data_IF_289505812580
#
_entry.id   IF_289505812580
#
_cell.length_a   1.000
_cell.length_b   1.000
_cell.length_c   1.000
_cell.angle_alpha   90.00
_cell.angle_beta   90.00
_cell.angle_gamma   90.00
#
_symmetry.space_group_name_H-M   'P 1'
#
loop_
_entity.id
_entity.type
_entity.pdbx_description
1 polymer ?
#
# COMPACT_ATOMS: atom_id res chain seq x y z
N UNK A 1 3.67 42.85 -19.63
CA UNK A 1 4.23 41.43 -19.52
C UNK A 1 3.87 41.35 -17.56
N UNK A 2 3.12 42.05 -17.05
CA UNK A 2 2.80 41.43 -15.44
C UNK A 2 1.78 40.05 -15.07
N UNK A 3 1.27 39.63 -16.56
CA UNK A 3 -0.05 38.81 -16.65
C UNK A 3 0.58 37.27 -16.92
N UNK A 4 1.57 37.31 -17.06
CA UNK A 4 2.61 36.16 -17.58
C UNK A 4 2.84 35.28 -16.91
N UNK A 5 3.65 35.86 -15.32
CA UNK A 5 3.49 35.41 -14.08
C UNK A 5 2.24 34.71 -13.51
N UNK A 6 1.49 35.34 -13.40
CA UNK A 6 0.15 34.51 -12.68
C UNK A 6 -0.20 33.44 -13.21
N UNK A 7 -0.35 33.37 -14.86
CA UNK A 7 -0.90 32.54 -15.21
C UNK A 7 0.48 31.41 -14.76
N UNK A 8 1.87 31.12 -14.72
CA UNK A 8 2.59 30.41 -14.74
C UNK A 8 2.27 29.63 -12.89
N UNK A 9 2.00 30.79 -12.02
CA UNK A 9 2.04 30.30 -10.75
C UNK A 9 1.34 29.55 -10.42
N UNK A 10 -0.59 29.63 -11.29
CA UNK A 10 -1.44 29.06 -10.80
C UNK A 10 -1.55 27.44 -11.34
N UNK A 11 -0.22 27.14 -12.71
CA UNK A 11 -0.24 25.65 -12.79
C UNK A 11 0.40 25.11 -12.15
N UNK A 12 0.97 25.34 -10.99
CA UNK A 12 2.41 25.10 -9.88
C UNK A 12 1.03 24.39 -9.05
N UNK A 13 0.21 24.89 -8.60
CA UNK A 13 -0.84 24.50 -7.50
C UNK A 13 -1.64 23.25 -8.38
N UNK A 14 -1.30 22.88 -9.06
CA UNK A 14 -2.76 21.97 -9.62
C UNK A 14 -2.31 20.82 -10.18
N UNK A 15 -0.93 20.41 -9.54
CA UNK A 15 -0.24 19.77 -9.36
C UNK A 15 0.25 18.66 -7.66
N UNK A 16 -0.21 19.72 -7.17
CA UNK A 16 0.41 19.23 -5.95
C UNK A 16 -0.83 18.06 -5.07
N UNK A 17 -0.97 16.98 -6.21
CA UNK A 17 -1.76 15.70 -5.60
C UNK A 17 -1.52 15.16 -4.44
N UNK A 18 -2.49 15.29 -3.94
CA UNK A 18 -2.82 14.35 -2.23
C UNK A 18 -2.05 13.55 -2.70
N UNK A 19 -0.99 12.78 -2.00
CA UNK A 19 -0.32 11.85 -1.22
C UNK A 19 -1.14 10.81 -0.11
N UNK A 20 -1.87 9.87 -0.34
CA UNK A 20 -2.39 8.85 0.72
C UNK A 20 -1.50 8.91 1.33
N UNK A 21 -2.03 9.25 2.58
CA UNK A 21 -1.30 9.10 3.60
C UNK A 21 -0.54 6.90 4.45
N UNK A 22 0.44 6.83 4.23
CA UNK A 22 0.57 5.45 4.58
C UNK A 22 1.15 5.42 6.14
N UNK A 23 0.68 4.82 6.96
CA UNK A 23 0.85 4.46 8.38
C UNK A 23 1.53 3.43 8.36
N UNK A 24 2.95 3.64 8.48
CA UNK A 24 4.23 2.67 9.25
C UNK A 24 4.34 2.48 10.56
N UNK A 25 5.22 1.39 11.24
CA UNK A 25 5.65 1.37 12.70
C UNK A 25 6.44 0.23 12.20
N UNK A 26 8.06 0.21 12.59
CA UNK A 26 8.83 -0.95 13.07
C UNK A 26 8.63 -1.51 13.89
N UNK A 27 8.53 -2.68 14.34
CA UNK A 27 9.07 -3.18 15.65
C UNK A 27 10.10 -4.14 16.22
N UNK A 28 10.82 -4.63 14.79
CA UNK A 28 12.07 -5.09 15.30
C UNK A 28 13.37 -4.83 13.98
N UNK A 29 14.20 -5.21 14.18
CA UNK A 29 15.32 -5.33 12.84
C UNK A 29 15.29 -6.87 12.67
N UNK A 30 15.67 -7.46 11.17
CA UNK A 30 15.42 -8.42 10.50
C UNK A 30 16.87 -8.82 11.04
N UNK A 31 16.74 -10.21 11.58
CA UNK A 31 18.00 -11.02 11.84
C UNK A 31 19.13 -11.24 10.62
N UNK A 32 18.93 -11.14 9.49
CA UNK A 32 19.77 -11.31 8.27
C UNK A 32 18.84 -10.30 7.47
N UNK A 33 19.75 -10.39 6.54
CA UNK A 33 19.47 -9.25 5.01
C UNK A 33 18.37 -10.17 4.84
N UNK A 34 16.85 -9.41 4.07
CA UNK A 34 15.82 -9.40 3.36
C UNK A 34 16.10 -9.81 1.82
N UNK A 35 16.55 -11.17 1.56
CA UNK A 35 16.51 -11.49 -0.02
C UNK A 35 15.49 -12.25 -0.41
N UNK A 36 14.65 -12.45 -0.11
CA UNK A 36 13.19 -13.46 -0.20
C UNK A 36 11.99 -12.62 0.30
N UNK A 37 10.89 -13.51 0.13
CA UNK A 37 9.57 -13.01 0.75
C UNK A 37 8.63 -14.29 0.19
N UNK A 38 7.99 -14.64 1.24
CA UNK A 38 6.91 -15.74 1.03
C UNK A 38 5.36 -14.73 1.45
N UNK A 39 4.93 -14.92 0.63
CA UNK A 39 3.02 -13.74 0.47
C UNK A 39 2.50 -14.95 1.45
N UNK A 40 1.79 -14.62 2.03
CA UNK A 40 0.50 -14.84 3.00
C UNK A 40 -0.55 -13.68 2.46
N UNK A 41 -1.53 -14.13 1.39
CA UNK A 41 -2.22 -13.69 1.26
C UNK A 41 -3.99 -13.61 0.81
N UNK A 42 -4.86 -13.61 2.00
CA UNK A 42 -6.19 -13.89 1.97
C UNK A 42 -7.15 -13.35 0.40
N UNK A 43 -6.89 -12.28 0.24
CA UNK A 43 -7.39 -11.68 -1.08
C UNK A 43 -7.04 -12.13 -2.17
N UNK A 44 -7.79 -11.93 -3.19
CA UNK A 44 -7.12 -12.58 -4.53
C UNK A 44 -6.43 -11.57 -5.31
N UNK A 45 -7.06 -10.70 -5.03
CA UNK A 45 -6.67 -9.42 -5.58
C UNK A 45 -5.50 -8.67 -5.54
N UNK A 46 -5.08 -8.63 -3.97
CA UNK A 46 -3.62 -8.30 -3.39
C UNK A 46 -2.72 -9.26 -3.67
N UNK A 47 -2.81 -10.65 -3.81
CA UNK A 47 -2.12 -11.71 -4.44
C UNK A 47 -1.52 -11.55 -5.96
N UNK A 48 -2.95 -11.25 -6.90
CA UNK A 48 -2.27 -11.18 -7.91
C UNK A 48 -1.48 -9.67 -8.16
N UNK A 49 -2.25 -8.81 -7.39
CA UNK A 49 -1.14 -7.45 -7.93
C UNK A 49 0.22 -7.51 -7.09
N UNK A 50 0.32 -7.94 -6.04
CA UNK A 50 1.67 -8.37 -5.71
C UNK A 50 2.82 -9.51 -6.30
N UNK A 51 1.52 -10.51 -6.80
CA UNK A 51 2.62 -11.38 -7.73
C UNK A 51 3.17 -10.78 -9.20
N UNK A 52 3.15 -9.92 -9.53
CA UNK A 52 3.48 -9.04 -10.64
C UNK A 52 4.28 -8.10 -10.00
N UNK A 53 4.53 -7.52 -9.12
CA UNK A 53 5.05 -6.61 -8.75
C UNK A 53 6.87 -7.71 -7.97
N UNK A 54 6.70 -8.77 -7.69
CA UNK A 54 7.56 -9.66 -7.07
C UNK A 54 7.36 -11.19 -7.37
N UNK A 55 8.57 -12.02 -7.32
CA UNK A 55 8.44 -13.32 -7.20
C UNK A 55 9.09 -14.13 -6.04
N UNK A 56 7.70 -14.62 -5.54
CA UNK A 56 7.82 -14.92 -3.87
C UNK A 56 7.92 -16.44 -3.90
N UNK A 57 9.17 -16.72 -2.92
CA UNK A 57 9.22 -18.32 -2.58
C UNK A 57 8.16 -18.93 -1.76
N UNK A 58 7.82 -19.75 -1.54
CA UNK A 58 7.27 -20.54 -0.37
C UNK A 58 8.04 -20.98 0.45
N UNK A 59 9.57 -21.36 0.26
CA UNK A 59 10.71 -21.99 1.26
C UNK A 59 11.37 -20.63 2.46
N UNK A 60 10.60 -19.23 1.37
CA UNK A 60 11.02 -17.91 2.30
C UNK A 60 10.87 -17.92 3.91
N UNK A 61 11.85 -17.41 4.68
CA UNK A 61 12.14 -17.38 6.13
C UNK A 61 10.97 -15.42 6.34
N UNK A 62 11.38 -15.57 5.44
CA UNK A 62 10.22 -14.08 5.55
C UNK A 62 9.34 -14.06 5.09
N UNK A 63 8.12 -13.89 5.74
CA UNK A 63 6.48 -13.91 5.49
C UNK A 63 5.92 -12.44 5.35
N UNK A 64 5.39 -12.10 3.87
CA UNK A 64 4.83 -11.03 3.56
C UNK A 64 2.87 -11.69 3.94
N UNK A 65 2.54 -10.29 5.16
CA UNK A 65 1.16 -11.14 5.14
C UNK A 65 0.58 -9.72 4.84
N UNK A 66 -1.06 -9.91 4.13
CA UNK A 66 -1.62 -8.82 3.71
C UNK A 66 -2.76 -9.28 5.05
N UNK A 67 -3.28 -8.00 5.16
CA UNK A 67 -4.66 -8.15 5.77
C UNK A 67 -5.62 -6.85 4.78
N UNK A 68 -6.44 -7.21 4.49
CA UNK A 68 -7.78 -6.17 3.53
C UNK A 68 -9.30 -6.27 4.25
N UNK A 69 -9.95 -4.96 4.44
CA UNK A 69 -11.09 -4.75 4.71
C UNK A 69 -11.65 -4.32 3.94
N UNK A 70 -12.98 -4.27 3.84
CA UNK A 70 -13.80 -3.53 2.42
C UNK A 70 -15.32 -3.59 3.64
N UNK A 71 -15.37 -2.11 3.89
CA UNK A 71 -16.91 -1.42 3.98
C UNK A 71 -17.65 -2.14 3.79
N UNK A 72 -17.99 -1.83 2.37
CA UNK A 72 -19.05 -2.30 1.13
C UNK A 72 -18.13 -3.03 0.23
N UNK A 73 -18.78 -3.47 -0.72
CA UNK A 73 -18.51 -4.57 -2.15
C UNK A 73 -18.37 -3.47 -2.80
N UNK A 74 -17.35 -2.97 -3.77
CA UNK A 74 -17.57 -2.57 -5.10
C UNK A 74 -18.32 -2.10 -5.81
N UNK A 75 -19.18 -2.72 -6.02
CA UNK A 75 -20.47 -2.18 -6.88
C UNK A 75 -21.34 -1.69 -5.97
N UNK A 76 -21.46 -1.56 -4.59
CA UNK A 76 -22.28 -0.64 -4.20
C UNK A 76 -22.41 0.69 -4.60
N UNK A 77 -23.82 1.59 -5.15
CA UNK A 77 -23.78 2.70 -5.41
C UNK A 77 -24.19 3.66 -4.30
N UNK A 78 -23.94 3.10 -2.67
CA UNK A 78 -24.26 3.64 -1.76
C UNK A 78 -22.89 4.28 -1.52
N UNK A 79 -22.16 2.91 -1.53
CA UNK A 79 -20.43 3.70 -1.26
C UNK A 79 -19.83 5.01 -2.25
N UNK A 80 -20.35 4.76 -3.00
CA UNK A 80 -19.93 5.90 -4.36
C UNK A 80 -20.97 7.25 -3.76
N UNK A 81 -21.91 7.30 -3.13
CA UNK A 81 -22.94 8.17 -3.26
C UNK A 81 -22.90 9.46 -1.86
N UNK A 82 -22.62 8.58 -0.95
CA UNK A 82 -22.37 8.96 0.68
C UNK A 82 -20.77 9.65 0.69
N UNK A 83 -19.59 9.50 0.13
CA UNK A 83 -18.91 10.46 0.06
C UNK A 83 -18.30 9.99 1.23
N UNK A 84 -17.91 8.72 1.88
CA UNK A 84 -17.39 8.20 3.20
C UNK A 84 -15.69 8.60 2.80
N UNK A 85 -15.13 9.40 3.43
CA UNK A 85 -13.31 9.33 3.48
C UNK A 85 -12.60 7.73 3.29
N UNK A 86 -13.77 6.75 3.81
CA UNK A 86 -13.04 5.57 3.81
C UNK A 86 -13.83 4.59 3.02
N UNK A 87 -13.33 3.65 2.31
CA UNK A 87 -14.17 2.61 2.17
C UNK A 87 -13.45 1.08 2.32
N UNK A 88 -12.11 1.17 2.85
CA UNK A 88 -11.65 -0.04 2.93
C UNK A 88 -9.86 0.37 3.22
N UNK A 89 -8.81 -0.41 3.78
CA UNK A 89 -7.37 -0.38 3.90
C UNK A 89 -7.00 -1.83 3.33
N UNK A 90 -5.99 -1.60 2.93
CA UNK A 90 -4.76 -2.35 3.04
C UNK A 90 -3.57 -2.26 3.65
N UNK A 91 -3.41 -3.81 4.52
CA UNK A 91 -2.71 -3.87 5.35
C UNK A 91 -1.22 -5.06 5.13
N UNK A 92 0.27 -4.13 5.05
CA UNK A 92 1.30 -5.25 5.01
C UNK A 92 1.42 -5.56 6.47
N UNK A 93 1.98 -6.62 6.36
CA UNK A 93 2.95 -7.02 8.01
C UNK A 93 4.26 -7.97 7.42
N UNK A 94 5.34 -7.19 7.72
CA UNK A 94 6.45 -8.58 7.10
C UNK A 94 7.20 -9.23 8.87
N UNK A 95 6.74 -10.39 8.93
CA UNK A 95 7.19 -11.28 9.78
C UNK A 95 8.91 -12.02 9.55
N UNK A 96 9.37 -12.49 10.29
CA UNK A 96 10.43 -13.18 10.55
C UNK A 96 10.48 -14.18 11.49
N UNK A 97 10.27 -15.81 11.20
CA UNK A 97 9.84 -16.66 11.87
C UNK A 97 9.28 -16.60 13.67
N UNK A 98 7.64 -15.70 12.78
CA UNK A 98 6.37 -15.79 13.58
C UNK A 98 6.74 -14.02 14.31
N UNK A 99 8.24 -13.23 14.02
CA UNK A 99 8.29 -12.16 15.05
C UNK A 99 7.87 -11.30 14.27
N UNK A 100 7.08 -10.15 14.48
CA UNK A 100 6.53 -8.95 13.50
C UNK A 100 8.26 -7.86 13.47
N UNK A 101 8.64 -7.89 12.02
CA UNK A 101 9.53 -6.55 12.05
C UNK A 101 8.82 -5.53 11.36
N UNK A 102 8.18 -5.02 10.72
CA UNK A 102 7.48 -4.24 10.21
C UNK A 102 5.95 -4.29 10.23
N UNK A 103 5.25 -3.40 9.94
CA UNK A 103 4.07 -2.95 9.53
C UNK A 103 3.54 -1.83 8.44
N UNK A 104 3.23 -1.92 7.56
CA UNK A 104 2.57 -0.54 6.77
C UNK A 104 0.96 -0.45 6.74
N UNK A 105 0.34 0.58 6.15
CA UNK A 105 -0.88 0.29 5.88
C UNK A 105 -1.65 1.49 4.92
N UNK A 106 -2.47 1.45 4.72
CA UNK A 106 -2.76 2.21 3.70
C UNK A 106 -4.47 2.24 3.31
N UNK A 107 -5.32 3.47 3.96
CA UNK A 107 -6.93 3.55 3.70
C UNK A 107 -7.16 4.01 2.20
N UNK A 108 -8.34 2.97 1.21
CA UNK A 108 -8.51 3.88 0.49
C UNK A 108 -10.00 3.94 0.17
N UNK A 109 -10.45 4.60 -1.12
CA UNK A 109 -11.59 4.58 -1.34
C UNK A 109 -12.13 3.79 -2.55
N UNK A 110 -13.12 3.40 -3.05
CA UNK A 110 -13.54 2.80 -3.90
C UNK A 110 -12.57 1.37 -3.70
N UNK A 111 -12.91 0.50 -5.00
CA UNK A 111 -11.84 -0.67 -5.05
C UNK A 111 -10.55 -0.51 -4.85
N UNK A 112 -9.87 -1.37 -4.43
CA UNK A 112 -8.77 -1.54 -4.14
C UNK A 112 -7.70 -1.73 -5.64
N UNK A 113 -7.05 -0.73 -5.95
CA UNK A 113 -6.40 -0.11 -7.15
C UNK A 113 -4.87 -1.14 -6.92
N UNK A 114 -4.35 -1.68 -8.13
CA UNK A 114 -3.04 -2.10 -8.59
C UNK A 114 -2.19 -1.00 -7.89
N UNK A 115 -2.28 0.43 -8.22
CA UNK A 115 -1.08 1.55 -7.51
C UNK A 115 -1.50 1.42 -6.20
N UNK A 116 -2.53 1.19 -5.56
CA UNK A 116 -2.49 1.14 -3.79
C UNK A 116 -1.33 0.07 -3.27
N UNK A 117 -1.49 -1.15 -3.90
CA UNK A 117 -0.68 -2.56 -3.71
C UNK A 117 0.63 -1.88 -3.96
N UNK A 118 1.31 -1.55 -5.00
CA UNK A 118 2.13 -1.06 -5.40
C UNK A 118 2.69 0.15 -4.31
N UNK A 119 1.86 1.08 -3.91
CA UNK A 119 2.99 2.39 -3.30
C UNK A 119 3.00 1.72 -1.99
N UNK A 120 2.22 0.57 -1.41
CA UNK A 120 1.96 0.35 0.13
C UNK A 120 3.70 -0.80 0.06
N UNK A 121 3.68 -1.70 -0.98
CA UNK A 121 5.12 -2.35 -1.24
C UNK A 121 6.30 -2.08 -1.22
N UNK A 122 6.35 -0.67 -2.19
CA UNK A 122 7.48 0.37 -2.00
C UNK A 122 7.73 0.72 -1.02
N UNK A 123 6.67 1.25 -0.57
CA UNK A 123 7.00 1.52 1.06
C UNK A 123 7.58 0.82 2.15
N UNK A 124 7.47 -0.36 2.32
CA UNK A 124 7.57 -0.97 3.01
C UNK A 124 9.38 -1.53 2.41
N UNK A 125 9.68 -2.14 0.78
CA UNK A 125 10.89 -2.21 0.64
C UNK A 125 11.83 -0.77 0.80
N UNK A 126 11.41 0.22 0.54
CA UNK A 126 12.60 1.50 1.09
C UNK A 126 12.85 1.10 3.01
N UNK A 127 11.47 0.99 3.25
CA UNK A 127 11.72 1.14 4.70
C UNK A 127 12.34 -0.12 5.52
N UNK A 128 12.61 -1.18 4.82
CA UNK A 128 13.45 -2.61 5.21
C UNK A 128 14.71 -2.66 4.83
N UNK A 129 14.73 -1.91 3.57
CA UNK A 129 16.35 -2.02 2.90
C UNK A 129 15.82 -3.61 1.93
N UNK A 130 15.00 -3.70 0.95
CA UNK A 130 14.46 -4.85 0.31
C UNK A 130 14.38 -4.28 -1.08
#
# INVERSE_FOLDING_TARGET
>A
MRYKILVGLFALLLFAGCNQKIYEKKFAKASKPITCLQLQAKNPLTKLYLAQEYKFSAQCPFILRTTSHFVTTCTSAYAKALGSDFDGFLRLELYENKKLLYRNQIDFKGCLQPSTTHQLFQAMRQAMHF
#
